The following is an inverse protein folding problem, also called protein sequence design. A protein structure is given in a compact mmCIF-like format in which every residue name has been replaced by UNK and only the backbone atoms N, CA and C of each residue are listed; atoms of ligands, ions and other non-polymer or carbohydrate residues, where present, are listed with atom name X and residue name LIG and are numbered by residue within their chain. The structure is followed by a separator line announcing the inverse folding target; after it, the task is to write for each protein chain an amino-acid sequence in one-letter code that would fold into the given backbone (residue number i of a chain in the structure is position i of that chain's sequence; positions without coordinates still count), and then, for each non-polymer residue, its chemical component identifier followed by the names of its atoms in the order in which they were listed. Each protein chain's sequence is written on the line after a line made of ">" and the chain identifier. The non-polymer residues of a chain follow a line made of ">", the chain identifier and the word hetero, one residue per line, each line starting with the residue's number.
data_IF_612893269332
#
_entry.id   IF_612893269332
#
_cell.length_a   1.000
_cell.length_b   1.000
_cell.length_c   1.000
_cell.angle_alpha   90.00
_cell.angle_beta   90.00
_cell.angle_gamma   90.00
#
_symmetry.space_group_name_H-M   'P 1'
#
loop_
_entity.id
_entity.type
_entity.pdbx_description
1 polymer ?
#
# COMPACT_ATOMS: atom_id res chain seq x y z
N UNK A 1 16.40 13.99 -6.48
CA UNK A 1 16.87 13.57 -5.15
C UNK A 1 15.88 12.54 -5.17
N UNK A 2 15.75 10.91 -4.44
CA UNK A 2 14.72 10.15 -4.57
C UNK A 2 14.27 10.48 -3.32
N UNK A 3 12.56 10.07 -3.01
CA UNK A 3 12.04 10.08 -1.62
C UNK A 3 12.30 8.64 -1.11
N UNK A 4 12.13 8.51 0.21
CA UNK A 4 11.97 7.06 1.06
C UNK A 4 11.05 6.40 0.45
N UNK A 5 11.54 5.43 -0.10
CA UNK A 5 10.58 4.40 -0.88
C UNK A 5 10.35 3.33 -0.06
N UNK A 6 9.09 2.96 -0.38
CA UNK A 6 8.59 1.48 0.46
C UNK A 6 7.25 0.90 -0.36
N UNK A 7 6.92 -0.04 0.34
CA UNK A 7 5.73 -0.47 0.24
C UNK A 7 4.59 -0.62 1.44
N UNK A 8 3.50 -0.55 1.48
CA UNK A 8 2.58 -0.93 2.25
C UNK A 8 1.35 -2.01 1.82
N UNK A 9 1.19 -3.38 2.38
CA UNK A 9 0.68 -4.05 2.14
C UNK A 9 -0.99 -3.67 1.99
N UNK A 10 -1.47 -2.78 1.64
CA UNK A 10 -2.82 -1.97 2.50
C UNK A 10 -3.62 -2.84 1.75
N UNK A 11 -3.74 -3.40 0.72
CA UNK A 11 -4.71 -4.01 -0.36
C UNK A 11 -5.56 -5.25 0.23
N UNK A 12 -7.01 -5.02 0.06
CA UNK A 12 -7.87 -6.09 -0.11
C UNK A 12 -7.26 -7.17 -0.31
N UNK A 13 -8.79 -8.41 -0.62
CA UNK A 13 -8.57 -9.52 -1.18
C UNK A 13 -7.14 -10.59 -0.26
N UNK A 14 -7.29 -11.87 -1.15
CA UNK A 14 -6.23 -12.70 -0.40
C UNK A 14 -5.04 -12.23 0.01
N UNK A 15 -4.37 -12.99 1.09
CA UNK A 15 -3.04 -12.37 1.60
C UNK A 15 -2.05 -13.15 0.31
N UNK A 16 -1.08 -12.63 0.48
CA UNK A 16 0.31 -13.37 -0.02
C UNK A 16 0.49 -14.71 0.64
N UNK A 17 1.28 -15.83 -0.10
CA UNK A 17 2.32 -16.49 0.83
C UNK A 17 3.32 -16.18 1.52
N UNK A 18 3.96 -16.94 2.59
CA UNK A 18 5.57 -16.11 2.97
C UNK A 18 6.45 -15.89 1.95
N UNK A 19 6.92 -16.82 0.85
CA UNK A 19 7.72 -16.88 0.28
C UNK A 19 7.60 -16.22 -1.15
N UNK A 20 6.27 -15.63 -1.42
CA UNK A 20 5.97 -14.84 -2.34
C UNK A 20 5.95 -13.15 -1.65
N UNK A 21 5.68 -12.89 -0.35
CA UNK A 21 6.10 -11.81 0.08
C UNK A 21 8.26 -11.72 0.04
N UNK A 22 8.60 -12.21 0.57
CA UNK A 22 10.33 -12.36 0.83
C UNK A 22 10.85 -12.41 -0.62
N UNK A 23 9.90 -12.97 -1.91
CA UNK A 23 10.29 -12.81 -3.24
C UNK A 23 10.09 -11.40 -3.63
N UNK A 24 8.78 -10.19 -3.46
CA UNK A 24 8.90 -9.13 -3.74
C UNK A 24 9.71 -8.33 -2.78
N UNK A 25 9.91 -8.60 -1.41
CA UNK A 25 10.44 -7.46 -0.51
C UNK A 25 11.78 -7.90 -1.15
N UNK A 26 12.19 -8.76 -1.41
CA UNK A 26 13.80 -9.16 -1.95
C UNK A 26 14.36 -8.35 -3.22
N UNK A 27 13.62 -8.37 -3.59
CA UNK A 27 13.18 -7.69 -5.31
C UNK A 27 13.27 -6.06 -5.15
N UNK A 28 12.36 -5.87 -4.79
CA UNK A 28 12.38 -4.26 -4.34
C UNK A 28 13.48 -3.35 -3.76
N UNK A 29 13.48 -4.48 -2.59
CA UNK A 29 14.83 -4.24 -1.71
C UNK A 29 16.32 -3.73 -2.67
N UNK A 30 16.44 -4.38 -3.76
CA UNK A 30 17.47 -4.04 -5.14
C UNK A 30 17.15 -3.22 -5.77
N UNK A 31 16.19 -2.57 -6.08
CA UNK A 31 15.89 -1.40 -6.66
C UNK A 31 15.59 -0.38 -6.05
N UNK A 32 16.32 0.12 -4.47
CA UNK A 32 15.82 1.19 -3.69
C UNK A 32 14.92 1.72 -2.61
N UNK A 33 14.22 0.48 -2.82
CA UNK A 33 12.93 0.48 -1.44
C UNK A 33 13.25 0.02 -0.34
N UNK A 34 13.30 0.95 0.73
CA UNK A 34 13.90 0.72 2.82
C UNK A 34 13.32 0.53 3.68
N UNK A 35 11.71 0.33 2.85
CA UNK A 35 10.44 -0.16 4.28
C UNK A 35 9.36 -1.10 3.39
N UNK A 36 8.44 -1.67 4.06
CA UNK A 36 7.86 -2.65 3.93
C UNK A 36 6.89 -3.29 5.23
N UNK A 37 5.94 -2.12 5.03
CA UNK A 37 4.69 -1.96 5.97
C UNK A 37 3.71 -3.55 5.48
N UNK A 38 3.82 -4.32 6.52
CA UNK A 38 2.50 -5.40 6.51
C UNK A 38 1.10 -4.87 7.30
N UNK A 39 0.34 -4.60 6.40
CA UNK A 39 -1.15 -4.34 7.14
C UNK A 39 -1.93 -4.81 6.09
N UNK A 40 -1.92 -6.25 5.90
CA UNK A 40 -3.45 -6.87 4.44
C UNK A 40 -4.38 -6.68 5.42
N UNK A 41 -5.60 -6.22 4.64
CA UNK A 41 -6.89 -5.84 4.82
C UNK A 41 -7.43 -6.98 5.47
N UNK A 42 -7.43 -7.92 4.68
CA UNK A 42 -7.67 -9.57 5.49
C UNK A 42 -7.06 -9.47 6.86
N UNK A 43 -6.25 -9.42 7.09
CA UNK A 43 -5.42 -9.85 8.84
C UNK A 43 -6.26 -9.30 9.80
N UNK A 44 -7.45 -9.99 10.30
CA UNK A 44 -8.05 -9.93 11.16
C UNK A 44 -7.62 -9.13 12.40
N UNK A 45 -6.42 -9.58 12.82
CA UNK A 45 -5.88 -9.36 13.87
C UNK A 45 -5.06 -7.65 13.60
N UNK A 46 -5.10 -7.37 12.87
CA UNK A 46 -4.59 -5.66 12.73
C UNK A 46 -5.86 -4.95 11.93
N UNK A 47 -7.44 -5.17 12.43
CA UNK A 47 -8.30 -4.89 12.00
C UNK A 47 -9.72 -5.15 13.05
N UNK A 48 -10.97 -5.90 12.66
CA UNK A 48 -11.85 -6.73 13.03
C UNK A 48 -11.21 -6.79 14.43
N UNK A 49 -10.65 -7.98 14.25
CA UNK A 49 -10.30 -8.71 15.64
C UNK A 49 -8.98 -7.89 16.78
N UNK A 50 -8.28 -6.43 16.24
CA UNK A 50 -6.82 -6.08 16.45
C UNK A 50 -6.57 -6.21 18.30
N UNK A 51 -7.64 -6.16 18.52
CA UNK A 51 -7.72 -6.83 20.24
C UNK A 51 -6.92 -8.27 20.62
N UNK A 52 -7.38 -8.74 19.85
CA UNK A 52 -6.36 -10.61 20.01
C UNK A 52 -5.08 -10.13 19.47
N UNK A 53 -4.12 -10.63 19.97
CA UNK A 53 -3.06 -11.29 19.64
C UNK A 53 -2.87 -12.32 18.54
N UNK A 54 -2.04 -12.28 17.44
CA UNK A 54 -1.76 -12.96 16.51
C UNK A 54 -1.45 -14.03 16.76
N UNK A 55 -2.03 -15.45 16.25
CA UNK A 55 -1.80 -16.90 16.71
C UNK A 55 -0.40 -16.91 16.35
N UNK A 56 0.22 -17.97 17.60
CA UNK A 56 1.90 -18.21 17.97
C UNK A 56 2.30 -17.99 16.27
N UNK A 57 1.62 -19.17 15.49
CA UNK A 57 2.37 -19.32 14.19
C UNK A 57 2.41 -18.11 13.56
N UNK A 58 1.43 -17.14 13.72
CA UNK A 58 1.01 -16.36 12.31
C UNK A 58 2.25 -15.27 13.02
N UNK A 59 2.37 -14.92 14.57
CA UNK A 59 3.34 -13.86 15.04
C UNK A 59 4.94 -14.31 14.71
N UNK A 60 5.23 -16.07 14.96
CA UNK A 60 6.56 -16.30 14.27
C UNK A 60 6.76 -15.94 13.00
N UNK A 61 5.70 -16.30 12.04
CA UNK A 61 6.27 -15.92 10.80
C UNK A 61 6.21 -14.29 10.54
N UNK A 62 5.73 -13.89 11.28
CA UNK A 62 5.84 -11.91 10.97
C UNK A 62 7.35 -11.90 11.73
N UNK A 63 7.71 -12.29 12.97
CA UNK A 63 8.93 -12.19 13.45
C UNK A 63 10.40 -12.76 12.09
N UNK A 64 10.11 -13.42 11.99
CA UNK A 64 10.72 -14.40 10.83
C UNK A 64 11.21 -13.17 9.58
N UNK A 65 9.66 -12.91 8.97
CA UNK A 65 9.96 -12.34 7.78
C UNK A 65 9.96 -10.66 8.08
N UNK A 66 10.02 -10.24 9.06
CA UNK A 66 10.67 -9.57 9.66
C UNK A 66 12.16 -9.27 9.55
N UNK A 67 12.92 -10.33 10.14
CA UNK A 67 14.28 -10.71 9.78
C UNK A 67 14.49 -10.21 8.66
N UNK A 68 13.88 -10.99 8.00
CA UNK A 68 14.41 -11.04 6.18
C UNK A 68 14.32 -9.75 5.99
N UNK A 69 13.17 -8.73 5.88
CA UNK A 69 13.29 -7.39 5.79
C UNK A 69 14.43 -6.88 6.12
N UNK A 70 15.06 -6.66 7.48
CA UNK A 70 16.43 -5.89 8.02
C UNK A 70 17.42 -6.49 7.20
N UNK A 71 17.49 -8.20 6.64
CA UNK A 71 18.89 -8.47 6.11
C UNK A 71 19.04 -8.03 4.68
N UNK A 72 17.52 -7.85 4.17
CA UNK A 72 17.92 -7.14 2.96
C UNK A 72 17.59 -5.57 2.66
N UNK A 73 18.06 -5.25 4.20
CA UNK A 73 18.31 -3.54 4.46
C UNK A 73 17.39 -2.77 4.02
N UNK A 74 16.04 -3.35 4.16
CA UNK A 74 14.68 -3.17 4.56
C UNK A 74 13.99 -3.15 6.07
N UNK A 75 13.45 -1.27 6.40
CA UNK A 75 12.61 -1.95 7.54
C UNK A 75 11.25 -2.44 7.73
N UNK A 76 11.00 -3.23 8.28
CA UNK A 76 10.04 -3.90 8.70
C UNK A 76 8.89 -3.17 9.50
N UNK A 77 7.71 -3.08 8.82
CA UNK A 77 6.59 -2.12 9.97
C UNK A 77 5.47 -3.22 10.08
N UNK A 78 4.49 -2.27 11.22
CA UNK A 78 3.22 -2.70 10.90
C UNK A 78 2.10 -1.89 10.62
N UNK A 79 1.20 -2.10 10.15
CA UNK A 79 -0.26 -1.02 9.86
C UNK A 79 -1.23 -1.59 10.84
N UNK A 80 -1.52 -0.98 12.00
CA UNK A 80 -2.62 -1.37 12.56
C UNK A 80 -3.64 -0.58 12.54
N UNK A 81 -5.56 -1.27 12.25
CA UNK A 81 -6.11 -0.20 12.15
C UNK A 81 -6.97 -0.42 13.61
N UNK A 82 -7.22 0.21 14.56
CA UNK A 82 -7.47 0.32 16.09
C UNK A 82 -8.73 0.58 15.94
N UNK A 83 -9.39 -0.08 15.92
CA UNK A 83 -11.15 -0.11 15.35
C UNK A 83 -11.87 0.00 16.66
N UNK A 84 -12.59 1.24 16.95
CA UNK A 84 -13.37 1.28 17.58
C UNK A 84 -12.71 1.97 19.09
N UNK A 85 -11.20 2.29 18.69
CA UNK A 85 -10.71 2.47 20.17
C UNK A 85 -10.40 3.85 20.24
N UNK A 86 -11.39 4.93 19.33
CA UNK A 86 -11.42 6.42 19.67
C UNK A 86 -12.30 6.68 20.61
N UNK A 87 -13.36 6.60 20.30
CA UNK A 87 -14.58 6.72 20.96
C UNK A 87 -15.62 5.72 21.90
N UNK A 88 -15.05 5.42 22.75
CA UNK A 88 -13.99 6.16 23.71
C UNK A 88 -12.55 5.62 23.45
N UNK A 89 -11.86 6.37 23.88
CA UNK A 89 -10.33 6.67 24.27
C UNK A 89 -10.12 6.36 25.72
N UNK A 90 -10.74 5.63 26.13
CA UNK A 90 -10.44 5.00 27.55
C UNK A 90 -9.58 4.48 28.28
N UNK A 91 -9.40 3.53 29.53
CA UNK A 91 -8.98 3.18 30.29
C UNK A 91 -8.46 1.12 29.54
N UNK A 92 -9.67 1.06 29.04
CA UNK A 92 -9.90 -0.35 28.85
C UNK A 92 -8.75 -0.41 27.30
N UNK A 93 -9.46 0.58 26.60
CA UNK A 93 -9.04 0.93 24.91
C UNK A 93 -7.44 0.75 25.12
N UNK A 94 -7.07 1.67 26.22
CA UNK A 94 -5.43 1.82 26.14
C UNK A 94 -4.61 0.78 26.54
N UNK A 95 -5.44 0.17 27.36
CA UNK A 95 -5.22 -0.95 28.07
C UNK A 95 -4.63 -2.45 26.90
N UNK A 96 -5.86 -2.11 25.99
CA UNK A 96 -5.56 -3.34 24.91
C UNK A 96 -4.84 -3.01 23.85
N UNK A 97 -4.41 -1.50 24.08
CA UNK A 97 -3.43 -0.94 22.46
C UNK A 97 -2.29 -0.77 23.31
N UNK A 98 -2.22 -1.14 24.49
CA UNK A 98 -0.61 -1.44 25.22
C UNK A 98 -0.23 -2.75 25.30
N UNK A 99 -1.10 -3.64 25.17
CA UNK A 99 -0.91 -5.20 24.99
C UNK A 99 -0.59 -5.54 23.21
N UNK A 100 -1.33 -4.75 22.65
CA UNK A 100 -0.79 -4.85 20.76
C UNK A 100 0.20 -4.62 20.82
N UNK A 101 0.79 -3.31 20.95
CA UNK A 101 2.10 -2.42 21.32
C UNK A 101 3.13 -3.47 21.36
N UNK A 102 3.08 -4.36 22.61
CA UNK A 102 3.89 -4.78 23.26
C UNK A 102 4.28 -6.07 22.51
N UNK A 103 2.94 -6.81 21.46
CA UNK A 103 3.06 -7.91 20.75
C UNK A 103 4.23 -7.23 19.72
N UNK A 104 3.90 -6.45 18.39
CA UNK A 104 4.71 -5.96 17.85
C UNK A 104 5.82 -5.82 18.13
N UNK A 105 6.43 -4.77 19.36
CA UNK A 105 7.81 -5.00 19.41
C UNK A 105 8.41 -5.85 19.81
N UNK A 106 8.17 -7.56 20.30
CA UNK A 106 8.34 -8.81 20.52
C UNK A 106 8.52 -9.23 19.14
N UNK A 107 7.86 -8.85 18.23
CA UNK A 107 8.13 -9.34 16.92
C UNK A 107 9.21 -8.19 16.18
N UNK A 108 9.51 -7.14 16.83
CA UNK A 108 10.91 -6.81 16.35
C UNK A 108 10.12 -5.93 15.20
N UNK A 109 9.56 -4.89 15.18
CA UNK A 109 9.02 -4.15 14.20
C UNK A 109 10.28 -2.66 14.15
N UNK A 110 10.74 -1.88 13.11
CA UNK A 110 11.16 -0.76 13.13
C UNK A 110 10.25 0.36 12.97
N UNK A 111 9.33 0.25 12.27
CA UNK A 111 8.06 1.05 11.52
C UNK A 111 6.81 0.64 12.05
N UNK A 112 6.15 1.69 12.70
CA UNK A 112 4.36 1.26 13.08
C UNK A 112 3.64 2.31 12.37
N UNK A 113 2.73 1.94 11.82
CA UNK A 113 1.63 2.91 10.86
C UNK A 113 0.54 2.41 11.98
N UNK A 114 -0.49 3.47 12.16
CA UNK A 114 -1.57 3.30 12.56
C UNK A 114 -2.61 3.98 11.80
N UNK A 115 -4.00 3.35 11.28
CA UNK A 115 -4.25 3.82 10.48
C UNK A 115 -6.29 3.69 11.01
N UNK A 116 -6.56 4.64 10.20
CA UNK A 116 -8.04 5.01 10.34
C UNK A 116 -9.03 5.33 9.20
N UNK A 117 -8.33 4.55 7.96
CA UNK A 117 -8.67 4.43 6.80
C UNK A 117 -10.09 3.86 6.79
N UNK A 118 -10.82 3.49 5.94
CA UNK A 118 -12.13 2.47 5.56
C UNK A 118 -12.96 2.80 7.05
N UNK A 119 -12.73 3.97 7.71
CA UNK A 119 -13.67 3.89 9.15
C UNK A 119 -14.63 4.85 8.84
N UNK A 120 -15.83 4.89 10.05
CA UNK A 120 -16.89 5.97 10.06
C UNK A 120 -15.81 7.39 10.05
N UNK A 121 -16.19 8.61 9.92
CA UNK A 121 -15.23 9.58 10.16
C UNK A 121 -16.33 10.90 10.72
N UNK A 122 -17.12 10.99 10.55
CA UNK A 122 -18.25 11.70 11.43
C UNK A 122 -18.77 11.75 12.80
N UNK A 123 -17.36 11.61 13.19
CA UNK A 123 -17.45 11.24 14.73
C UNK A 123 -16.87 12.87 15.44
N UNK A 124 -17.47 13.22 16.41
CA UNK A 124 -16.93 14.19 17.24
C UNK A 124 -15.58 14.23 17.92
N UNK A 125 -14.87 15.57 17.26
CA UNK A 125 -13.28 15.64 18.09
C UNK A 125 -12.47 14.43 17.68
N UNK A 126 -12.94 14.19 16.07
CA UNK A 126 -12.33 12.63 15.39
C UNK A 126 -10.61 12.56 15.45
N UNK A 127 -10.16 14.40 14.76
CA UNK A 127 -9.17 14.93 15.00
C UNK A 127 -8.21 14.18 16.09
N UNK A 128 -8.95 14.91 17.26
CA UNK A 128 -8.16 14.72 18.44
C UNK A 128 -8.15 13.37 18.94
N UNK A 129 -8.92 12.83 18.78
CA UNK A 129 -9.27 11.63 19.43
C UNK A 129 -8.10 10.75 19.02
N UNK A 130 -8.26 10.82 17.31
CA UNK A 130 -6.75 10.12 16.74
C UNK A 130 -5.39 10.40 17.24
N UNK A 131 -5.37 11.80 17.23
CA UNK A 131 -3.77 12.05 17.34
C UNK A 131 -3.70 11.92 18.86
N UNK A 132 -4.74 12.03 19.78
CA UNK A 132 -4.22 11.62 21.23
C UNK A 132 -4.12 9.86 21.40
N UNK A 133 -4.72 8.97 20.60
CA UNK A 133 -4.47 7.64 20.51
C UNK A 133 -3.32 7.65 19.58
N UNK A 134 -2.64 7.93 18.62
CA UNK A 134 -1.22 8.08 18.21
C UNK A 134 -0.17 8.60 19.16
N UNK A 135 -0.40 9.11 19.35
CA UNK A 135 0.55 10.06 20.85
C UNK A 135 0.96 8.97 21.85
N UNK A 136 -0.20 8.21 22.15
CA UNK A 136 -0.36 6.70 22.89
C UNK A 136 0.53 5.64 22.61
N UNK A 137 0.57 5.77 21.26
CA UNK A 137 1.15 4.65 20.94
C UNK A 137 2.41 5.02 20.46
N UNK A 138 3.23 6.27 20.48
CA UNK A 138 4.45 6.77 20.42
C UNK A 138 5.27 6.46 21.89
N UNK A 139 4.47 6.66 22.73
CA UNK A 139 5.08 6.35 23.95
C UNK A 139 5.17 5.20 24.80
N UNK A 140 4.24 3.87 24.13
CA UNK A 140 4.09 2.81 24.73
C UNK A 140 4.58 1.69 23.40
N UNK A 141 5.15 2.19 22.32
CA UNK A 141 6.00 0.97 21.45
C UNK A 141 7.37 1.40 21.55
N UNK A 142 8.45 0.55 20.97
CA UNK A 142 9.72 0.49 20.58
C UNK A 142 10.03 1.07 19.17
N UNK A 143 9.18 1.31 18.34
CA UNK A 143 9.04 1.19 17.34
C UNK A 143 10.23 2.77 16.70
N UNK A 144 11.19 2.78 15.48
CA UNK A 144 11.75 3.95 15.52
C UNK A 144 10.90 5.47 14.77
N UNK A 145 9.90 4.57 14.05
CA UNK A 145 9.28 5.48 13.01
C UNK A 145 7.92 5.32 13.08
N UNK A 146 7.25 6.29 12.65
CA UNK A 146 5.52 6.02 13.09
C UNK A 146 5.01 7.05 11.99
N UNK A 147 4.17 6.17 11.40
CA UNK A 147 3.35 6.86 10.70
C UNK A 147 1.84 6.70 10.82
N UNK A 148 0.88 7.51 10.23
CA UNK A 148 -0.41 7.85 10.66
C UNK A 148 -1.09 7.87 9.22
N UNK A 149 -2.25 7.14 8.67
CA UNK A 149 -2.95 7.22 7.87
C UNK A 149 -4.30 7.80 8.58
N UNK A 150 -4.92 9.08 8.02
CA UNK A 150 -5.98 9.67 8.31
C UNK A 150 -7.52 8.76 7.69
N UNK A 151 -8.54 9.73 8.46
CA UNK A 151 -9.88 8.44 7.43
C UNK A 151 -9.96 9.31 6.75
N UNK A 152 -9.72 10.48 6.30
CA UNK A 152 -9.69 11.29 5.52
C UNK A 152 -8.93 11.58 4.54
N UNK A 153 -7.57 10.60 3.70
CA UNK A 153 -6.58 10.20 3.42
C UNK A 153 -6.46 11.00 1.55
N UNK A 154 -7.50 11.33 1.48
CA UNK A 154 -7.71 11.64 0.03
C UNK A 154 -8.23 13.22 0.34
N UNK A 155 -8.29 13.70 -0.96
CA UNK A 155 -9.10 14.72 -1.50
C UNK A 155 -10.26 14.34 -2.18
N UNK A 156 -10.79 13.30 -2.41
CA UNK A 156 -11.56 12.53 -3.46
C UNK A 156 -12.60 12.45 -2.67
N UNK A 157 -13.77 13.33 -3.17
CA UNK A 157 -15.15 13.50 -2.42
C UNK A 157 -15.75 11.81 -2.16
N UNK A 158 -15.35 10.80 -2.45
CA UNK A 158 -16.04 9.52 -1.89
C UNK A 158 -15.88 9.24 -1.10
N UNK A 159 -14.51 10.00 -0.37
CA UNK A 159 -14.76 9.40 0.65
C UNK A 159 -15.50 10.13 2.05
N UNK A 160 -16.11 11.50 1.96
CA UNK A 160 -16.90 11.91 2.60
C UNK A 160 -18.62 11.38 2.22
N UNK A 161 -18.43 10.73 1.00
CA UNK A 161 -20.43 9.93 1.32
C UNK A 161 -19.99 8.71 1.47
N UNK A 162 -18.75 7.97 1.87
CA UNK A 162 -18.39 6.88 2.39
C UNK A 162 -18.61 6.44 3.90
N UNK A 163 -17.55 7.37 4.24
CA UNK A 163 -17.04 7.40 5.47
C UNK A 163 -18.00 8.50 6.43
N UNK A 164 -19.14 9.04 5.91
CA UNK A 164 -19.30 10.49 6.51
C UNK A 164 -18.85 11.83 6.12
N UNK A 165 -19.69 12.68 6.50
CA UNK A 165 -18.82 14.34 6.36
C UNK A 165 -17.57 14.35 7.09
N UNK A 166 -16.69 14.90 6.12
CA UNK A 166 -15.77 15.30 7.30
C UNK A 166 -15.78 16.46 8.17
N UNK A 167 -15.21 16.61 9.18
CA UNK A 167 -15.16 17.41 10.52
C UNK A 167 -14.34 18.91 9.83
N UNK A 168 -14.73 19.71 9.89
CA UNK A 168 -14.00 20.91 9.69
C UNK A 168 -12.89 20.88 10.17
N UNK A 169 -12.10 21.33 9.20
CA UNK A 169 -10.67 21.42 9.62
C UNK A 169 -9.60 20.31 10.02
N UNK A 170 -10.35 19.17 9.74
CA UNK A 170 -10.03 18.02 10.16
C UNK A 170 -8.35 17.95 10.10
N UNK A 171 -8.02 18.22 8.70
CA UNK A 171 -6.42 17.58 8.26
C UNK A 171 -5.03 18.96 9.09
N UNK A 172 -6.31 20.35 9.39
CA UNK A 172 -5.33 21.42 10.18
C UNK A 172 -5.34 20.93 11.55
N UNK A 173 -6.74 20.12 12.11
CA UNK A 173 -6.00 19.95 13.50
C UNK A 173 -4.87 18.41 13.69
N UNK A 174 -5.51 17.79 12.46
CA UNK A 174 -4.30 16.89 12.96
C UNK A 174 -3.12 17.36 12.71
N UNK A 175 -2.54 18.17 11.74
CA UNK A 175 -1.47 18.66 11.71
C UNK A 175 -1.04 19.58 12.69
N UNK A 176 -1.79 20.14 13.76
CA UNK A 176 -0.93 20.91 14.94
C UNK A 176 -1.21 19.64 16.12
N UNK A 177 -1.98 18.66 16.14
CA UNK A 177 -2.22 17.73 17.34
C UNK A 177 -0.98 16.68 17.23
N UNK A 178 -0.68 16.27 16.07
CA UNK A 178 0.12 15.01 15.97
C UNK A 178 1.78 15.31 15.67
N UNK A 179 2.78 15.16 16.72
CA UNK A 179 3.87 14.88 16.42
C UNK A 179 4.45 14.92 15.12
N UNK A 180 5.28 16.45 14.93
CA UNK A 180 6.01 16.84 13.93
C UNK A 180 6.79 15.69 13.14
N UNK A 181 7.21 15.33 14.01
CA UNK A 181 8.21 13.64 13.37
C UNK A 181 7.33 12.72 12.78
N UNK A 182 5.85 11.79 12.74
CA UNK A 182 4.76 11.71 12.25
C UNK A 182 4.83 11.52 11.08
N UNK A 183 5.01 10.59 10.30
CA UNK A 183 4.84 10.51 8.93
C UNK A 183 2.82 10.86 8.40
N UNK A 184 2.45 10.99 7.38
CA UNK A 184 1.30 11.04 7.18
C UNK A 184 1.01 10.62 5.59
N UNK A 185 0.03 9.62 6.23
CA UNK A 185 -0.03 8.89 4.66
C UNK A 185 -0.91 9.44 3.82
N UNK A 186 -0.91 9.90 2.65
CA UNK A 186 -1.72 10.37 1.54
C UNK A 186 -1.79 9.87 0.30
N UNK A 187 -2.97 9.54 -0.58
CA UNK A 187 -3.42 8.97 -1.71
C UNK A 187 -3.39 9.71 -2.78
N UNK A 188 -3.70 11.42 -2.62
CA UNK A 188 -3.49 11.93 -4.09
C UNK A 188 -4.85 12.85 -3.81
N UNK A 189 -4.95 13.24 -5.04
CA UNK A 189 -7.02 14.28 -5.08
C UNK A 189 -8.13 12.79 -5.59
N UNK A 190 -7.40 11.98 -5.55
CA UNK A 190 -8.31 10.55 -5.83
C UNK A 190 -7.82 9.63 -4.96
N UNK A 191 -8.78 8.72 -4.87
CA UNK A 191 -8.25 7.51 -3.70
C UNK A 191 -7.19 6.47 -5.00
N UNK A 192 -7.18 6.53 -6.14
CA UNK A 192 -6.38 5.56 -7.19
C UNK A 192 -5.59 7.17 -7.76
N UNK A 193 -5.17 8.15 -7.44
CA UNK A 193 -4.81 9.11 -8.72
C UNK A 193 -4.52 8.48 -9.51
N UNK A 194 -4.92 9.71 -10.62
CA UNK A 194 -3.85 9.02 -12.10
C UNK A 194 -2.79 9.91 -12.19
N UNK A 195 -2.84 11.21 -11.46
CA UNK A 195 -1.23 11.86 -11.23
C UNK A 195 -1.56 12.65 -10.49
N UNK A 196 -0.42 12.76 -9.33
CA UNK A 196 -0.06 13.91 -8.38
C UNK A 196 0.89 14.68 -8.55
N UNK A 197 0.36 16.39 -8.36
CA UNK A 197 0.80 17.57 -8.93
C UNK A 197 1.59 18.05 -7.61
N UNK A 198 2.85 19.03 -7.91
CA UNK A 198 3.10 19.27 -6.67
C UNK A 198 2.79 20.41 -5.79
N UNK A 199 1.31 21.29 -6.81
CA UNK A 199 0.44 22.17 -6.60
C UNK A 199 -0.37 21.70 -4.96
N UNK A 200 -0.91 20.33 -5.37
CA UNK A 200 -1.50 19.88 -4.69
C UNK A 200 -0.83 19.20 -2.95
N UNK A 201 0.49 18.66 -3.53
CA UNK A 201 1.41 18.47 -2.28
C UNK A 201 1.36 19.53 -1.42
N UNK A 202 1.36 20.71 -1.71
CA UNK A 202 2.00 22.08 -1.28
C UNK A 202 0.38 22.18 -0.67
N UNK A 203 -0.40 22.45 -1.33
CA UNK A 203 -1.98 22.64 -0.64
C UNK A 203 -2.29 21.60 1.09
N UNK A 204 -1.91 20.18 0.76
CA UNK A 204 -1.68 19.15 1.88
C UNK A 204 -0.84 19.40 2.61
N UNK A 205 0.40 19.76 2.48
CA UNK A 205 1.44 20.02 3.59
C UNK A 205 1.18 21.31 4.56
N UNK A 206 0.72 22.61 3.72
CA UNK A 206 0.02 23.61 4.57
C UNK A 206 -1.22 23.23 4.90
N UNK A 207 -1.67 22.44 4.52
CA UNK A 207 -2.94 21.92 5.80
C UNK A 207 -2.46 21.03 6.91
N UNK A 208 -1.22 20.42 7.32
CA UNK A 208 -0.54 18.85 7.71
C UNK A 208 0.24 19.55 8.15
N UNK A 209 0.91 20.93 7.99
CA UNK A 209 1.72 21.60 8.63
C UNK A 209 3.40 20.68 8.37
N UNK A 210 3.55 19.51 7.27
CA UNK A 210 4.52 18.81 7.20
C UNK A 210 4.01 18.53 5.70
N UNK A 211 5.79 17.78 5.01
CA UNK A 211 5.13 16.70 4.11
C UNK A 211 4.77 15.90 4.32
N UNK A 212 3.54 15.27 2.96
CA UNK A 212 2.88 13.90 3.21
C UNK A 212 3.58 13.12 2.90
N UNK A 213 3.50 11.89 3.19
CA UNK A 213 3.99 10.24 2.79
C UNK A 213 2.95 10.14 1.68
N UNK A 214 3.30 9.19 0.77
CA UNK A 214 2.28 8.70 -0.41
C UNK A 214 2.08 7.70 0.02
N UNK A 215 0.93 7.33 -0.07
CA UNK A 215 0.09 6.17 -0.26
C UNK A 215 -0.06 5.72 -1.25
N UNK A 216 0.64 5.68 -2.65
CA UNK A 216 0.43 5.71 -4.20
C UNK A 216 -0.19 4.24 -4.34
N UNK A 217 -1.61 4.29 -4.25
CA UNK A 217 -2.40 3.00 -4.92
C UNK A 217 -2.52 2.85 -6.48
N UNK A 218 -1.17 2.10 -6.88
CA UNK A 218 -0.58 1.43 -8.11
C UNK A 218 0.89 1.33 -7.55
N UNK A 219 0.83 0.01 -8.09
CA UNK A 219 -0.40 -0.89 -8.87
C UNK A 219 -1.28 -1.60 -8.48
N UNK A 220 -2.08 -1.34 -6.82
CA UNK A 220 -2.71 -2.59 -6.86
C UNK A 220 -4.14 -2.74 -7.58
N UNK A 221 -4.72 -3.82 -7.61
CA UNK A 221 -5.73 -3.58 -8.51
C UNK A 221 -6.86 -4.91 -7.72
N UNK A 222 -7.35 -4.62 -6.17
CA UNK A 222 -8.07 -5.03 -5.79
C UNK A 222 -9.54 -4.59 -5.90
N UNK A 223 -10.59 -5.31 -5.45
CA UNK A 223 -11.71 -5.09 -5.29
C UNK A 223 -12.57 -5.11 -7.17
N UNK A 224 -13.80 -5.65 -7.17
CA UNK A 224 -13.89 -6.04 -8.05
C UNK A 224 -14.42 -5.55 -9.26
N UNK A 225 -14.21 -4.15 -9.77
CA UNK A 225 -13.36 -3.06 -10.90
C UNK A 225 -12.15 -3.44 -11.03
N UNK A 226 -11.17 -3.73 -10.33
CA UNK A 226 -9.79 -3.35 -10.79
C UNK A 226 -9.06 -4.79 -10.69
N UNK A 227 -9.80 -5.72 -10.07
CA UNK A 227 -9.03 -7.34 -10.51
C UNK A 227 -9.49 -7.23 -11.63
N UNK A 228 -10.02 -6.95 -12.64
CA UNK A 228 -10.18 -7.05 -14.00
C UNK A 228 -9.16 -6.69 -14.99
N UNK A 229 -7.84 -6.12 -14.53
CA UNK A 229 -6.84 -5.90 -15.20
C UNK A 229 -6.07 -6.19 -14.37
N UNK A 230 -4.47 -6.78 -15.35
CA UNK A 230 -3.19 -6.48 -14.43
C UNK A 230 -2.82 -5.43 -14.87
N UNK A 231 -2.39 -4.60 -13.73
CA UNK A 231 -2.16 -2.87 -13.65
C UNK A 231 -0.37 -3.52 -13.80
N UNK A 232 0.32 -3.38 -15.58
CA UNK A 232 1.10 -3.70 -15.42
C UNK A 232 2.22 -2.55 -16.02
N UNK A 233 1.07 -1.25 -16.56
CA UNK A 233 2.14 -0.61 -17.17
C UNK A 233 3.53 0.25 -16.23
N UNK A 234 4.46 1.34 -16.65
CA UNK A 234 5.46 1.73 -15.56
C UNK A 234 4.57 2.92 -14.94
N UNK A 235 4.93 3.24 -14.15
CA UNK A 235 4.92 4.04 -13.36
C UNK A 235 5.34 5.73 -14.30
N UNK A 236 3.67 6.78 -14.08
CA UNK A 236 3.81 7.68 -14.69
C UNK A 236 2.88 8.85 -14.04
N UNK A 237 3.05 9.96 -13.95
CA UNK A 237 2.02 10.93 -13.25
C UNK A 237 2.66 11.20 -11.95
N UNK A 238 3.74 10.65 -11.79
CA UNK A 238 4.49 10.87 -10.30
C UNK A 238 5.84 11.91 -11.01
N UNK A 239 5.79 13.07 -11.14
CA UNK A 239 7.10 13.31 -11.98
C UNK A 239 8.24 13.79 -10.72
N UNK A 240 9.64 13.64 -10.91
CA UNK A 240 10.75 14.00 -10.27
C UNK A 240 10.40 15.09 -9.24
N UNK A 241 10.10 16.22 -9.78
CA UNK A 241 9.63 17.77 -8.99
C UNK A 241 8.63 16.99 -7.64
N UNK A 242 8.06 15.95 -7.11
CA UNK A 242 7.56 15.33 -5.80
C UNK A 242 8.67 15.42 -5.65
N UNK A 243 9.71 14.34 -5.47
CA UNK A 243 10.74 14.28 -4.16
C UNK A 243 10.70 15.03 -3.35
N UNK A 244 11.20 16.88 -3.03
CA UNK A 244 11.14 17.65 -2.36
C UNK A 244 10.19 17.62 -1.63
N UNK A 245 8.68 17.16 -1.77
CA UNK A 245 7.41 17.65 -1.25
C UNK A 245 7.06 16.63 -0.19
N UNK A 246 7.39 15.20 -0.21
CA UNK A 246 7.46 14.14 0.37
C UNK A 246 7.81 13.98 1.52
N UNK A 247 7.59 12.99 2.52
CA UNK A 247 8.48 12.49 3.62
C UNK A 247 8.69 10.74 3.46
N UNK A 248 8.00 10.57 2.03
CA UNK A 248 8.14 9.19 1.85
C UNK A 248 7.40 8.73 0.37
N UNK A 249 7.29 7.77 -0.14
CA UNK A 249 6.41 7.18 -1.11
C UNK A 249 6.50 5.53 -1.06
N UNK A 250 5.43 5.17 -0.58
CA UNK A 250 4.85 4.00 -0.27
C UNK A 250 3.65 3.47 -1.49
N UNK A 251 3.98 2.43 -1.91
CA UNK A 251 3.18 1.48 -3.34
C UNK A 251 2.51 0.43 -2.41
N UNK A 252 1.28 0.56 -2.95
CA UNK A 252 0.36 -0.18 -2.54
C UNK A 252 0.28 -1.22 -3.89
N UNK A 253 0.28 -2.50 -3.31
CA UNK A 253 1.26 -3.87 -4.64
C UNK A 253 -0.22 -4.35 -4.86
N UNK A 254 -0.01 -5.13 -5.86
CA UNK A 254 -1.53 -5.86 -6.93
C UNK A 254 -1.59 -7.03 -6.20
N UNK A 255 -2.15 -8.14 -6.41
CA UNK A 255 -3.16 -8.82 -5.80
C UNK A 255 -2.17 -9.83 -6.28
N UNK A 256 -1.34 -9.75 -7.77
CA UNK A 256 -0.34 -10.52 -8.09
C UNK A 256 1.23 -10.30 -7.65
N UNK A 257 1.71 -11.01 -7.12
CA UNK A 257 3.05 -10.32 -6.52
C UNK A 257 4.30 -10.27 -7.53
N UNK A 258 4.46 -11.35 -8.49
CA UNK A 258 5.89 -11.07 -9.35
C UNK A 258 5.12 -9.52 -10.51
N UNK A 259 4.07 -9.79 -10.91
CA UNK A 259 3.92 -9.13 -11.35
C UNK A 259 3.82 -7.90 -11.25
N UNK A 260 3.02 -7.26 -9.92
CA UNK A 260 3.16 -6.14 -9.74
C UNK A 260 4.62 -5.68 -9.13
N UNK A 261 5.60 -6.56 -9.29
CA UNK A 261 6.78 -5.96 -9.22
C UNK A 261 7.10 -5.51 -10.18
N UNK A 262 6.97 -5.19 -11.41
CA UNK A 262 6.80 -4.51 -12.71
C UNK A 262 7.24 -3.06 -12.96
N UNK A 263 5.75 -2.35 -12.13
CA UNK A 263 5.69 -1.18 -12.25
C UNK A 263 6.63 -0.39 -11.05
N UNK A 264 6.72 -1.42 -9.99
CA UNK A 264 7.41 -1.15 -9.16
C UNK A 264 8.79 -0.58 -9.25
N UNK A 265 9.42 -1.56 -10.01
CA UNK A 265 10.99 -1.26 -10.49
C UNK A 265 10.87 -0.10 -11.10
N UNK A 266 9.88 0.70 -12.38
CA UNK A 266 10.23 1.98 -12.65
C UNK A 266 10.33 3.22 -11.98
N UNK A 267 9.34 3.28 -10.78
CA UNK A 267 9.37 4.17 -9.82
C UNK A 267 10.57 4.90 -9.43
N UNK A 268 11.76 3.95 -8.65
CA UNK A 268 12.92 4.86 -8.42
C UNK A 268 13.51 5.24 -9.72
N UNK A 269 12.97 4.62 -11.29
CA UNK A 269 14.28 5.24 -12.02
C UNK A 269 13.49 6.61 -12.32
N UNK A 270 11.99 6.58 -12.31
CA UNK A 270 11.06 8.15 -12.94
C UNK A 270 11.38 9.28 -11.95
N UNK A 271 12.17 8.59 -10.94
CA UNK A 271 12.71 9.97 -9.56
C UNK A 271 13.95 10.32 -9.99
N UNK A 272 14.96 9.26 -10.41
CA UNK A 272 16.29 9.27 -11.02
C UNK A 272 16.52 10.02 -12.26
N UNK A 273 15.86 9.90 -12.99
CA UNK A 273 15.55 10.31 -14.41
C UNK A 273 15.10 11.70 -14.69
N UNK A 274 14.07 11.82 -13.66
CA UNK A 274 13.56 13.56 -14.16
C UNK A 274 12.68 13.44 -15.21
N UNK A 275 12.50 14.08 -15.98
CA UNK A 275 12.47 14.55 -17.47
C UNK A 275 12.65 14.04 -18.83
N UNK A 276 14.04 13.15 -18.45
CA UNK A 276 14.57 12.21 -19.11
C UNK A 276 13.62 10.95 -19.12
N UNK A 277 12.92 10.53 -17.88
CA UNK A 277 12.19 9.27 -17.79
C UNK A 277 11.36 8.74 -18.86
N UNK A 278 11.68 7.64 -19.59
CA UNK A 278 11.01 7.02 -20.65
C UNK A 278 10.64 5.74 -20.09
N UNK A 279 8.74 6.18 -20.06
CA UNK A 279 8.41 4.94 -18.87
C UNK A 279 8.37 3.43 -20.41
N UNK A 280 7.85 4.06 -21.31
CA UNK A 280 8.37 2.89 -22.41
C UNK A 280 8.91 1.84 -22.43
N UNK A 281 10.33 2.20 -22.25
CA UNK A 281 12.14 1.76 -22.23
C UNK A 281 12.01 1.00 -20.86
N UNK A 282 11.82 1.89 -19.60
CA UNK A 282 11.80 1.28 -18.36
C UNK A 282 10.91 0.45 -17.70
N UNK A 283 9.65 0.22 -18.84
CA UNK A 283 8.98 -1.27 -18.62
C UNK A 283 9.71 -2.28 -18.88
N UNK A 284 9.93 -1.78 -20.40
CA UNK A 284 10.37 -3.62 -21.47
C UNK A 284 11.81 -3.52 -20.70
N UNK A 285 12.61 -2.77 -19.81
CA UNK A 285 13.96 -3.22 -18.84
C UNK A 285 13.79 -3.98 -18.03
N UNK A 286 12.79 -2.98 -16.78
CA UNK A 286 12.53 -3.96 -15.62
C UNK A 286 11.31 -5.17 -15.75
N UNK A 287 10.64 -5.63 -16.93
CA UNK A 287 9.95 -7.23 -17.64
C UNK A 287 11.29 -7.84 -17.75
N UNK A 288 12.18 -7.35 -18.34
CA UNK A 288 13.53 -8.19 -19.20
C UNK A 288 14.45 -8.16 -18.17
N UNK A 289 14.22 -7.72 -16.51
CA UNK A 289 15.16 -7.69 -15.84
C UNK A 289 14.46 -8.69 -14.79
N UNK A 290 13.14 -8.69 -14.43
CA UNK A 290 12.15 -9.82 -13.90
C UNK A 290 12.26 -11.41 -14.65
N UNK A 291 12.05 -11.15 -15.85
CA UNK A 291 11.29 -12.45 -16.47
C UNK A 291 12.30 -12.61 -17.24
N UNK A 292 13.34 -12.27 -17.84
CA UNK A 292 14.07 -12.70 -19.26
C UNK A 292 13.31 -11.94 -20.50
N UNK A 293 14.12 -12.22 -21.44
CA UNK A 293 13.19 -11.34 -22.71
C UNK A 293 12.75 -12.48 -23.67
N UNK A 294 12.58 -13.75 -23.44
CA UNK A 294 11.26 -14.12 -24.03
C UNK A 294 10.01 -14.43 -23.03
N UNK A 295 9.77 -14.09 -22.08
CA UNK A 295 8.49 -13.44 -21.38
C UNK A 295 8.46 -12.35 -21.06
N UNK A 296 9.60 -11.19 -21.14
CA UNK A 296 9.58 -9.59 -21.28
C UNK A 296 8.32 -9.63 -22.78
N UNK A 297 8.93 -9.67 -23.71
CA UNK A 297 8.77 -10.05 -25.18
C UNK A 297 7.35 -10.17 -25.17
N UNK A 298 6.73 -11.01 -24.86
CA UNK A 298 4.96 -11.56 -25.05
C UNK A 298 4.75 -10.47 -23.71
N UNK A 299 5.09 -10.25 -22.80
CA UNK A 299 4.19 -9.12 -21.70
C UNK A 299 3.58 -7.93 -22.42
N UNK A 300 4.77 -7.72 -23.02
CA UNK A 300 5.29 -6.06 -23.77
C UNK A 300 3.60 -6.05 -24.81
N UNK A 301 4.32 -7.35 -25.81
CA UNK A 301 3.24 -7.38 -26.95
C UNK A 301 1.39 -7.59 -26.63
N UNK A 302 1.47 -8.23 -25.14
CA UNK A 302 -0.20 -8.46 -24.86
C UNK A 302 -0.40 -7.32 -23.81
N UNK A 303 0.41 -6.49 -23.78
CA UNK A 303 -0.05 -5.21 -22.23
C UNK A 303 -1.80 -4.60 -22.96
N UNK A 304 -1.49 -4.29 -23.76
CA UNK A 304 -3.13 -3.75 -24.09
C UNK A 304 -4.23 -4.46 -23.71
N UNK A 305 -3.96 -5.98 -23.73
CA UNK A 305 -5.45 -7.18 -23.43
C UNK A 305 -4.92 -7.15 -21.77
N UNK A 306 -3.67 -7.46 -21.57
CA UNK A 306 -3.69 -7.81 -20.28
C UNK A 306 -4.23 -6.27 -18.86
N UNK A 307 -3.46 -5.12 -19.12
CA UNK A 307 -3.67 -3.88 -18.99
C UNK A 307 -4.88 -3.32 -19.04
N UNK A 308 -5.66 -3.06 -20.48
CA UNK A 308 -6.35 -1.87 -20.53
C UNK A 308 -7.80 -2.72 -21.09
N UNK A 309 -7.53 -3.72 -21.78
CA UNK A 309 -8.86 -4.37 -22.33
C UNK A 309 -9.66 -5.05 -21.05
N UNK A 310 -8.56 -6.09 -20.09
CA UNK A 310 -9.36 -6.62 -18.92
C UNK A 310 -10.05 -7.60 -19.41
N UNK A 311 -10.60 -8.65 -18.00
CA UNK A 311 -10.64 -9.79 -18.40
C UNK A 311 -11.59 -10.19 -18.69
N UNK A 312 -13.27 -9.31 -18.77
CA UNK A 312 -14.22 -9.32 -19.49
C UNK A 312 -14.75 -9.07 -20.38
N UNK A 313 -13.83 -8.52 -21.32
CA UNK A 313 -13.31 -7.69 -22.99
C UNK A 313 -12.59 -8.42 -23.56
N UNK A 314 -12.14 -9.91 -23.07
CA UNK A 314 -10.84 -10.23 -24.06
C UNK A 314 -11.81 -11.08 -24.77
N UNK A 315 -12.41 -11.81 -24.62
CA UNK A 315 -13.19 -12.07 -25.86
C UNK A 315 -12.55 -13.48 -25.86
N UNK A 316 -12.80 -14.04 -27.19
CA UNK A 316 -11.78 -15.64 -27.95
C UNK A 316 -10.47 -15.07 -27.70
N UNK A 317 -10.09 -14.07 -27.51
CA UNK A 317 -8.35 -13.43 -27.13
C UNK A 317 -8.17 -14.26 -25.69
N UNK A 318 -8.53 -14.47 -24.60
CA UNK A 318 -8.79 -15.07 -23.55
C UNK A 318 -7.73 -16.61 -23.50
N UNK A 319 -8.55 -17.39 -24.48
CA UNK A 319 -8.27 -18.79 -24.65
C UNK A 319 -6.73 -18.94 -25.13
N UNK A 320 -6.84 -17.60 -26.48
CA UNK A 320 -5.33 -17.55 -26.77
C UNK A 320 -4.05 -17.30 -25.92
N UNK A 321 -4.64 -16.30 -25.10
CA UNK A 321 -3.53 -15.78 -23.97
C UNK A 321 -3.52 -16.99 -22.86
N UNK A 322 -4.11 -17.63 -22.55
CA UNK A 322 -4.13 -18.85 -21.40
C UNK A 322 -3.02 -20.11 -22.24
N UNK A 323 -3.50 -20.46 -23.43
CA UNK A 323 -2.71 -21.60 -23.89
C UNK A 323 -0.76 -21.04 -24.24
N UNK A 324 -1.30 -19.93 -24.48
CA UNK A 324 0.66 -19.03 -24.84
C UNK A 324 1.36 -19.04 -23.17
N UNK A 325 0.58 -18.83 -22.26
CA UNK A 325 1.38 -18.37 -21.13
C UNK A 325 1.14 -19.59 -20.45
N UNK A 326 0.17 -20.54 -20.41
CA UNK A 326 0.51 -21.86 -19.67
C UNK A 326 1.59 -22.91 -20.54
N UNK A 327 1.89 -22.48 -21.91
CA UNK A 327 3.41 -23.03 -22.11
C UNK A 327 4.61 -22.78 -21.24
N UNK A 328 4.81 -21.76 -20.70
CA UNK A 328 6.21 -21.47 -19.92
C UNK A 328 5.79 -21.97 -18.28
N UNK A 329 6.84 -22.68 -18.44
CA UNK A 329 7.45 -22.29 -16.78
C UNK A 329 8.13 -21.87 -16.18
N UNK A 330 7.35 -20.21 -15.90
CA UNK A 330 7.62 -19.47 -14.93
C UNK A 330 6.64 -19.01 -13.98
N UNK A 331 6.71 -18.55 -12.96
CA UNK A 331 6.24 -18.31 -11.99
C UNK A 331 4.98 -16.83 -12.13
N UNK A 332 5.37 -15.77 -12.75
CA UNK A 332 4.72 -14.61 -13.49
C UNK A 332 3.72 -14.80 -14.36
N UNK A 333 4.26 -16.06 -15.51
CA UNK A 333 3.01 -16.60 -16.21
C UNK A 333 2.35 -17.32 -15.76
N UNK A 334 2.63 -18.02 -14.55
CA UNK A 334 1.49 -18.97 -13.96
C UNK A 334 0.51 -17.50 -13.22
N UNK A 335 1.21 -16.07 -12.90
CA UNK A 335 -0.03 -15.43 -12.10
C UNK A 335 -0.58 -15.06 -13.39
N UNK A 336 -0.05 -14.83 -14.65
CA UNK A 336 -1.56 -14.26 -15.88
C UNK A 336 -2.49 -15.51 -16.02
N UNK A 337 -2.29 -16.82 -15.81
CA UNK A 337 -3.09 -17.79 -16.01
C UNK A 337 -3.95 -17.77 -15.29
N UNK A 338 -3.69 -17.91 -14.40
CA UNK A 338 -4.53 -17.72 -12.54
C UNK A 338 -5.15 -16.69 -13.01
N UNK A 339 -4.93 -15.38 -13.62
CA UNK A 339 -6.08 -14.22 -13.65
C UNK A 339 -6.98 -14.93 -14.50
N UNK A 340 -6.57 -15.50 -15.47
CA UNK A 340 -7.50 -15.57 -17.14
C UNK A 340 -8.20 -16.68 -16.26
N UNK A 341 -7.70 -17.30 -15.72
CA UNK A 341 -8.71 -18.84 -14.93
C UNK A 341 -9.72 -17.99 -13.69
N UNK A 342 -10.01 -16.84 -13.82
CA UNK A 342 -10.90 -15.80 -12.81
C UNK A 342 -10.33 -15.73 -11.42
N UNK A 343 -9.28 -16.56 -10.59
CA UNK A 343 -9.17 -16.54 -9.54
C UNK A 343 -8.86 -15.99 -8.77
N UNK A 344 -7.92 -14.68 -10.02
CA UNK A 344 -8.07 -13.36 -8.89
C UNK A 344 -8.91 -12.52 -9.04
N UNK A 345 -10.17 -13.27 -9.39
CA UNK A 345 -11.17 -11.33 -10.43
C UNK A 345 -12.44 -11.52 -8.78
N UNK A 346 -12.27 -10.73 -8.14
CA UNK A 346 -13.19 -9.86 -6.94
C UNK A 346 -14.36 -10.09 -7.22
N UNK A 347 -14.88 -10.54 -6.41
CA UNK A 347 -17.12 -9.87 -6.52
C UNK A 347 -16.76 -8.86 -6.32
N UNK A 348 -18.00 -8.51 -6.29
CA UNK A 348 -18.98 -7.42 -5.63
C UNK A 348 -19.28 -7.01 -4.24
N UNK A 349 -18.73 -6.40 -3.59
CA UNK A 349 -18.90 -6.49 -1.81
C UNK A 349 -17.96 -6.86 -1.36
N UNK A 350 -16.60 -7.46 -2.32
CA UNK A 350 -15.37 -8.38 -1.37
C UNK A 350 -14.53 -6.98 -1.22
N UNK A 351 -14.93 -5.76 -1.31
CA UNK A 351 -13.76 -4.10 -0.28
C UNK A 351 -15.07 -3.66 0.97
N UNK A 352 -14.85 -4.46 2.01
CA UNK A 352 -16.16 -4.09 2.97
C UNK A 352 -15.23 -2.98 3.47
N UNK A 353 -15.42 -2.00 3.41
CA UNK A 353 -15.39 -0.99 4.05
C UNK A 353 -15.76 -0.78 5.66
N UNK A 354 -15.18 -0.61 6.85
CA UNK A 354 -15.95 -0.48 8.15
C UNK A 354 -16.40 0.75 8.51
N UNK A 355 -17.19 1.85 7.69
CA UNK A 355 -17.59 2.95 7.76
C UNK A 355 -19.30 2.88 8.16
#
# INVERSE_FOLDING_TARGET
>A
MTPDLGMIEGRFGPVWRWPARTQVMTTLAGTGYRFYHYGPKADRHLRRSWREPHPPEQGAALARFGAECRAAGMRFGIALTPKGATHPFDAAARADLARRLADFDAIGIDDLAILFDDLRGDLPELAEQQAALVDFCTQHSRATRFYFCPTYYSSDPVLDRVFGARPPAYLETLGRRLDPAIRVYWTGEEVCAREITPGHLRRVAEQLGRPPCLWDNYPVNDGARMSRFLHLRAFTGRPASLAPLLSGHAINPALQPLLGCLPALTLPLSYARGDDYRYGEALAAAARTLFGAPLADMIIDDLLLLNDTGHDRLGAHAARLRARYAALDHPAAAEIVRWLDGADIMAEGAVETEA
#
